data_IF_362018759463
#
_entry.id   IF_362018759463
#
_cell.length_a   1.000
_cell.length_b   1.000
_cell.length_c   1.000
_cell.angle_alpha   90.00
_cell.angle_beta   90.00
_cell.angle_gamma   90.00
#
_symmetry.space_group_name_H-M   'P 1'
#
loop_
_entity.id
_entity.type
_entity.pdbx_description
1 polymer ?
#
# COMPACT_ATOMS: atom_id res chain seq x y z
N UNK A 1 -7.33 12.57 -10.35
CA UNK A 1 -7.45 11.69 -9.15
C UNK A 1 -6.15 10.36 -8.77
N UNK A 2 -5.78 10.52 -8.33
CA UNK A 2 -4.76 9.30 -7.55
C UNK A 2 -5.69 7.75 -7.48
N UNK A 3 -5.03 6.91 -7.75
CA UNK A 3 -5.70 5.72 -7.89
C UNK A 3 -5.24 4.94 -6.66
N UNK A 4 -5.26 4.13 -6.11
CA UNK A 4 -5.06 3.05 -5.22
C UNK A 4 -3.43 2.75 -5.48
N UNK A 5 -3.24 1.88 -6.36
CA UNK A 5 -1.66 1.78 -6.58
C UNK A 5 -0.88 2.83 -6.77
N UNK A 6 -1.11 4.15 -7.00
CA UNK A 6 -0.29 4.88 -7.02
C UNK A 6 0.02 5.45 -5.85
N UNK A 7 -1.16 5.31 -5.11
CA UNK A 7 -1.40 5.92 -3.70
C UNK A 7 -0.13 5.06 -2.69
N UNK A 8 -0.13 3.70 -3.09
CA UNK A 8 0.56 2.40 -2.73
C UNK A 8 2.31 3.04 -3.00
N UNK A 9 2.74 3.39 -3.83
CA UNK A 9 3.39 3.54 -4.02
C UNK A 9 4.01 5.34 -3.58
N UNK A 10 3.35 5.80 -3.57
CA UNK A 10 3.49 7.07 -2.98
C UNK A 10 4.05 7.20 -1.14
N UNK A 11 3.05 6.11 -0.48
CA UNK A 11 3.20 5.88 0.33
C UNK A 11 4.53 5.05 0.80
N UNK A 12 4.89 4.08 -0.12
CA UNK A 12 6.48 3.71 -0.28
C UNK A 12 7.15 4.84 0.05
N UNK A 13 7.27 5.57 -1.03
CA UNK A 13 8.62 6.62 -1.38
C UNK A 13 8.66 7.41 -0.29
N UNK A 14 7.36 8.04 0.34
CA UNK A 14 7.36 8.33 1.12
C UNK A 14 8.47 8.16 2.54
N UNK A 15 7.91 6.50 2.78
CA UNK A 15 9.36 6.38 4.02
C UNK A 15 10.67 5.43 3.25
N UNK A 16 10.70 5.82 2.14
CA UNK A 16 12.32 5.91 1.56
C UNK A 16 12.68 4.87 1.63
N UNK A 17 11.70 4.05 0.79
CA UNK A 17 12.31 2.19 0.72
C UNK A 17 12.16 1.77 -0.83
N UNK A 18 12.75 0.42 -1.21
CA UNK A 18 12.95 0.25 -2.20
C UNK A 18 11.19 -0.92 -1.93
N UNK A 19 10.83 -1.49 -3.11
CA UNK A 19 9.96 -2.43 -2.84
C UNK A 19 10.43 -3.76 -2.22
N UNK A 20 11.68 -3.87 -2.28
CA UNK A 20 12.33 -5.29 -1.57
C UNK A 20 12.05 -4.89 -0.05
N UNK A 21 11.93 -3.73 0.73
CA UNK A 21 12.07 -3.35 1.92
C UNK A 21 10.81 -3.13 2.23
N UNK A 22 10.06 -2.47 1.50
CA UNK A 22 8.28 -2.22 1.75
C UNK A 22 8.23 -3.55 1.82
N UNK A 23 7.96 -4.75 1.19
CA UNK A 23 7.46 -5.93 1.17
C UNK A 23 8.20 -6.23 2.49
N UNK A 24 8.91 -6.42 2.89
CA UNK A 24 9.61 -6.94 4.17
C UNK A 24 8.90 -6.15 5.60
N UNK A 25 8.89 -4.83 4.99
CA UNK A 25 8.00 -4.57 6.24
C UNK A 25 6.96 -4.72 6.22
N UNK A 26 6.22 -5.15 5.15
CA UNK A 26 4.47 -5.32 5.09
C UNK A 26 4.55 -7.22 5.58
N UNK A 27 5.37 -7.41 5.03
CA UNK A 27 5.45 -8.76 5.89
C UNK A 27 4.74 -9.92 4.50
N UNK A 28 4.81 -9.08 2.86
CA UNK A 28 4.40 -10.00 2.03
C UNK A 28 5.63 -10.21 0.68
N UNK A 29 5.27 -10.72 -0.01
CA UNK A 29 6.09 -11.04 -0.69
C UNK A 29 6.25 -9.68 -2.13
N UNK A 30 7.82 -9.39 -2.58
CA UNK A 30 8.24 -8.49 -3.76
C UNK A 30 7.40 -8.14 -4.50
N UNK A 31 6.66 -9.50 -5.30
CA UNK A 31 6.11 -10.01 -6.29
C UNK A 31 4.67 -8.92 -6.05
N UNK A 32 4.16 -9.55 -4.73
CA UNK A 32 2.70 -8.65 -4.07
C UNK A 32 3.02 -6.98 -4.27
N UNK A 33 4.01 -6.21 -3.77
CA UNK A 33 4.56 -5.15 -4.17
C UNK A 33 3.93 -4.97 -5.46
N UNK A 34 5.09 -5.37 -5.82
CA UNK A 34 5.12 -5.27 -7.57
C UNK A 34 3.48 -5.22 -7.96
N UNK A 35 2.73 -6.39 -8.08
CA UNK A 35 1.04 -6.12 -8.33
C UNK A 35 0.68 -5.02 -8.08
N UNK A 36 0.42 -4.87 -6.91
CA UNK A 36 -0.18 -3.69 -5.98
C UNK A 36 -0.09 -2.24 -6.88
N UNK A 37 1.01 -2.01 -6.90
CA UNK A 37 1.84 -1.20 -7.91
C UNK A 37 1.40 -1.16 -9.76
N UNK A 38 0.85 -1.82 -9.62
CA UNK A 38 0.65 -1.86 -11.30
C UNK A 38 -0.17 -2.63 -11.53
N UNK A 39 -1.42 -2.34 -10.47
CA UNK A 39 -2.77 -2.26 -10.42
C UNK A 39 -3.49 -3.37 -11.42
N UNK A 40 -2.14 -4.74 -10.85
CA UNK A 40 -2.89 -6.14 -11.40
C UNK A 40 -3.80 -6.55 -10.01
N UNK A 41 -3.08 -6.61 -8.97
CA UNK A 41 -4.31 -6.51 -7.74
C UNK A 41 -4.49 -6.11 -7.24
N UNK A 42 -5.36 -6.28 -6.25
CA UNK A 42 -5.58 -5.08 -4.88
C UNK A 42 -5.18 -5.65 -3.50
N UNK A 43 -4.30 -4.79 -2.52
CA UNK A 43 -4.14 -5.40 -0.94
C UNK A 43 -5.92 -6.17 -0.61
N UNK A 44 -5.77 -7.10 0.16
CA UNK A 44 -6.94 -8.02 0.49
C UNK A 44 -7.29 -7.24 1.81
N UNK A 45 -8.07 -7.79 3.10
CA UNK A 45 -8.67 -6.70 4.25
C UNK A 45 -7.25 -6.75 4.83
N UNK A 46 -6.54 -8.15 4.88
CA UNK A 46 -5.84 -8.41 5.69
C UNK A 46 -4.38 -7.56 5.70
N UNK A 47 -3.72 -7.28 3.98
CA UNK A 47 -2.65 -6.65 3.40
C UNK A 47 -3.31 -5.20 3.92
N UNK A 48 -4.55 -4.35 3.97
CA UNK A 48 -4.97 -3.19 4.35
C UNK A 48 -4.46 -2.90 5.73
N UNK A 49 -5.22 -3.79 6.66
CA UNK A 49 -4.30 -4.23 8.34
C UNK A 49 -2.91 -3.77 8.06
N UNK A 50 -2.42 -4.34 7.79
CA UNK A 50 -0.62 -3.89 7.96
C UNK A 50 -0.44 -2.83 7.06
N UNK A 51 -0.96 -2.68 6.14
CA UNK A 51 -0.99 -0.90 5.05
C UNK A 51 -1.07 0.01 6.69
N UNK A 52 -2.28 -0.16 6.94
CA UNK A 52 -2.54 0.84 8.42
C UNK A 52 -1.66 1.00 9.41
N UNK A 53 -1.19 -0.33 9.92
CA UNK A 53 -0.11 -0.13 10.97
C UNK A 53 1.01 0.36 10.59
N UNK A 54 1.19 0.27 9.26
CA UNK A 54 2.76 1.01 8.58
C UNK A 54 2.33 2.11 8.23
N UNK A 55 1.22 2.84 7.86
CA UNK A 55 0.96 4.24 7.98
C UNK A 55 1.01 5.03 9.45
N UNK A 56 0.55 4.21 10.66
CA UNK A 56 0.75 4.89 11.53
C UNK A 56 2.13 4.99 11.94
N UNK A 57 2.88 3.84 11.94
CA UNK A 57 4.45 3.05 12.32
C UNK A 57 5.46 4.65 11.94
N UNK A 58 5.03 5.33 10.72
CA UNK A 58 5.79 6.07 9.54
C UNK A 58 5.06 7.88 9.29
N UNK A 59 3.86 8.10 10.10
CA UNK A 59 3.31 8.93 10.37
C UNK A 59 2.88 9.44 8.89
N UNK A 60 2.68 8.79 8.25
CA UNK A 60 1.96 8.76 6.89
C UNK A 60 0.14 8.59 7.01
N UNK A 61 -0.43 9.52 6.42
CA UNK A 61 -1.89 9.83 6.01
C UNK A 61 -2.57 8.74 5.72
N UNK A 62 -3.48 7.68 6.38
CA UNK A 62 -4.06 6.49 5.57
C UNK A 62 -4.94 6.50 5.04
N UNK A 63 -5.86 8.01 5.38
CA UNK A 63 -7.45 8.14 4.62
C UNK A 63 -7.77 8.15 3.03
N UNK A 64 -6.52 8.33 2.12
CA UNK A 64 -6.65 8.27 1.05
C UNK A 64 -6.47 7.10 0.56
N UNK A 65 -5.68 6.24 1.46
CA UNK A 65 -5.58 5.35 0.74
C UNK A 65 -6.55 4.53 1.16
N UNK A 66 -7.15 4.20 2.20
CA UNK A 66 -8.41 3.50 2.80
C UNK A 66 -9.80 3.88 1.49
N UNK A 67 -9.52 5.35 1.31
CA UNK A 67 -10.54 5.46 0.59
C UNK A 67 -11.00 5.10 -0.87
N UNK A 68 -9.93 5.25 -1.57
CA UNK A 68 -9.37 4.53 -2.76
C UNK A 68 -9.74 3.15 -2.73
N UNK A 69 -9.44 2.40 -1.58
CA UNK A 69 -9.37 1.10 -1.43
C UNK A 69 -10.99 0.44 -1.49
N UNK A 70 -11.74 1.23 -0.75
CA UNK A 70 -13.02 0.90 -0.53
C UNK A 70 -14.11 1.30 -1.66
N UNK A 71 -13.40 2.52 -2.72
CA UNK A 71 -14.12 2.32 -3.96
C UNK A 71 -13.43 1.27 -4.78
N UNK A 72 -12.48 0.85 -4.64
CA UNK A 72 -12.18 -0.60 -5.69
C UNK A 72 -12.99 -1.45 -5.46
N UNK A 73 -13.61 -2.00 -4.04
CA UNK A 73 -14.35 -3.15 -3.50
C UNK A 73 -15.85 -3.70 -4.07
N UNK A 74 -15.94 -1.89 -4.97
CA UNK A 74 -17.55 -2.05 -5.83
C UNK A 74 -17.32 -2.74 -6.99
#
# INVERSE_FOLDING_TARGET
MTSLSGLIRVMRKRALMSQENFAKALNVSVGTINRWENAKTNPNITAMKKIKAFCEENNIPFDEIEAAWIAQEE
#
